data_IF_899241138765
#
_entry.id   IF_899241138765
#
_cell.length_a   1.000
_cell.length_b   1.000
_cell.length_c   1.000
_cell.angle_alpha   90.00
_cell.angle_beta   90.00
_cell.angle_gamma   90.00
#
_symmetry.space_group_name_H-M   'P 1'
#
loop_
_entity.id
_entity.type
_entity.pdbx_description
1 polymer ?
#
# COMPACT_ATOMS: atom_id res chain seq x y z
N UNK A 1 108.28 -87.36 -66.92
CA UNK A 1 107.40 -87.52 -65.71
C UNK A 1 106.64 -86.17 -65.36
N UNK A 2 107.75 -85.22 -65.58
CA UNK A 2 107.39 -83.38 -65.13
C UNK A 2 106.19 -82.68 -66.02
N UNK A 3 105.34 -83.08 -66.79
CA UNK A 3 103.88 -82.10 -67.33
C UNK A 3 103.10 -82.92 -66.75
N UNK A 4 103.31 -84.17 -66.25
CA UNK A 4 101.76 -84.66 -65.60
C UNK A 4 102.04 -84.04 -63.73
N UNK A 5 102.54 -83.65 -63.21
CA UNK A 5 102.73 -83.09 -61.91
C UNK A 5 102.18 -81.69 -62.15
N UNK A 6 102.34 -81.01 -63.15
CA UNK A 6 102.44 -79.45 -63.54
C UNK A 6 101.03 -79.44 -63.87
N UNK A 7 100.16 -80.68 -64.55
CA UNK A 7 98.74 -80.67 -64.72
C UNK A 7 98.16 -81.31 -63.83
N UNK A 8 98.16 -81.99 -62.74
CA UNK A 8 98.02 -82.58 -61.73
C UNK A 8 97.93 -81.18 -60.75
N UNK A 9 98.85 -80.51 -60.29
CA UNK A 9 99.14 -79.03 -59.46
C UNK A 9 97.73 -78.25 -59.98
N UNK A 10 97.91 -77.79 -61.57
CA UNK A 10 97.10 -76.91 -61.65
C UNK A 10 95.45 -77.39 -61.96
N UNK A 11 95.16 -78.50 -61.76
CA UNK A 11 93.59 -79.10 -61.58
C UNK A 11 93.50 -79.24 -59.90
N UNK A 12 94.47 -79.27 -59.14
CA UNK A 12 94.75 -78.79 -57.89
C UNK A 12 94.19 -77.86 -57.38
N UNK A 13 94.91 -76.85 -57.97
CA UNK A 13 94.49 -75.59 -57.30
C UNK A 13 93.71 -74.66 -57.92
N UNK A 14 92.97 -75.12 -59.20
CA UNK A 14 91.74 -74.61 -59.87
C UNK A 14 90.80 -75.27 -59.20
N UNK A 15 90.67 -76.74 -58.46
CA UNK A 15 89.51 -77.11 -57.52
C UNK A 15 89.79 -76.35 -56.34
N UNK A 16 90.40 -76.11 -55.74
CA UNK A 16 90.79 -75.29 -54.36
C UNK A 16 90.21 -73.85 -55.01
N UNK A 17 90.57 -73.70 -55.60
CA UNK A 17 89.62 -71.90 -56.11
C UNK A 17 88.15 -72.07 -56.77
N UNK A 18 87.64 -73.43 -56.95
CA UNK A 18 86.68 -73.87 -57.35
C UNK A 18 85.45 -73.50 -55.88
N UNK A 19 86.12 -74.67 -55.05
CA UNK A 19 85.78 -74.81 -53.90
C UNK A 19 85.29 -73.27 -52.84
N UNK A 20 86.72 -72.59 -53.02
CA UNK A 20 86.03 -71.11 -52.14
C UNK A 20 85.62 -70.46 -53.23
N UNK A 21 85.42 -70.26 -54.56
CA UNK A 21 84.34 -70.01 -54.63
C UNK A 21 82.67 -70.25 -54.79
N UNK A 22 82.49 -71.74 -54.36
CA UNK A 22 81.19 -72.04 -53.52
C UNK A 22 81.27 -71.32 -52.42
N UNK A 23 82.11 -72.01 -51.97
CA UNK A 23 82.08 -71.88 -50.34
C UNK A 23 81.30 -70.04 -50.02
N UNK A 24 81.86 -69.21 -50.43
CA UNK A 24 81.61 -67.73 -50.84
C UNK A 24 80.20 -67.65 -51.59
N UNK A 25 79.90 -68.49 -52.83
CA UNK A 25 78.75 -68.44 -53.18
C UNK A 25 77.88 -69.02 -52.22
N UNK A 26 77.72 -69.90 -51.37
CA UNK A 26 76.78 -70.13 -50.25
C UNK A 26 76.70 -69.28 -48.90
N UNK A 27 77.79 -68.92 -48.29
CA UNK A 27 77.92 -67.61 -47.43
C UNK A 27 76.68 -66.23 -47.80
N UNK A 28 76.61 -66.20 -49.54
CA UNK A 28 76.52 -64.95 -49.65
C UNK A 28 74.62 -65.40 -49.89
N UNK A 29 74.59 -66.73 -50.11
CA UNK A 29 73.11 -67.18 -50.22
C UNK A 29 72.62 -67.54 -48.85
N UNK A 30 72.91 -67.55 -47.73
CA UNK A 30 73.11 -67.98 -46.49
C UNK A 30 72.43 -66.36 -46.04
N UNK A 31 73.21 -65.21 -46.44
CA UNK A 31 72.92 -64.26 -45.82
C UNK A 31 72.09 -63.33 -46.46
N UNK A 32 72.10 -63.45 -47.63
CA UNK A 32 70.58 -62.88 -48.31
C UNK A 32 69.53 -63.65 -47.87
N UNK A 33 69.13 -65.01 -47.55
CA UNK A 33 68.39 -65.63 -46.87
C UNK A 33 67.87 -64.71 -45.73
N UNK A 34 68.87 -64.94 -45.02
CA UNK A 34 68.57 -63.92 -43.66
C UNK A 34 67.95 -62.61 -43.64
N UNK A 35 68.58 -61.93 -44.56
CA UNK A 35 68.50 -60.56 -45.16
C UNK A 35 66.74 -60.75 -45.76
N UNK A 36 66.37 -61.12 -46.21
CA UNK A 36 65.20 -61.74 -46.86
C UNK A 36 64.14 -61.81 -45.76
N UNK A 37 64.41 -62.68 -44.76
CA UNK A 37 63.16 -63.10 -43.76
C UNK A 37 63.09 -61.77 -42.44
N UNK A 38 64.46 -61.19 -42.49
CA UNK A 38 64.16 -60.04 -41.44
C UNK A 38 63.69 -58.83 -42.13
N UNK A 39 63.76 -58.43 -43.60
CA UNK A 39 62.90 -57.62 -44.44
C UNK A 39 61.32 -58.48 -44.28
N UNK A 40 60.79 -59.52 -44.14
CA UNK A 40 59.61 -59.93 -43.75
C UNK A 40 58.97 -59.63 -42.91
N UNK A 41 59.76 -59.76 -41.91
CA UNK A 41 59.41 -59.30 -40.21
C UNK A 41 59.28 -58.09 -39.94
N UNK A 42 60.25 -57.45 -40.48
CA UNK A 42 60.10 -55.77 -40.33
C UNK A 42 58.60 -55.44 -40.97
N UNK A 43 58.27 -56.00 -42.52
CA UNK A 43 57.12 -55.38 -42.97
C UNK A 43 55.87 -55.95 -42.29
N UNK A 44 56.01 -57.29 -41.80
CA UNK A 44 54.75 -57.90 -41.22
C UNK A 44 54.63 -56.90 -39.69
N UNK A 45 55.63 -56.44 -39.23
CA UNK A 45 55.49 -55.42 -38.00
C UNK A 45 55.87 -54.43 -38.53
N UNK A 46 55.28 -53.76 -39.45
CA UNK A 46 55.01 -52.51 -40.17
C UNK A 46 53.63 -52.10 -40.52
N UNK A 47 53.17 -53.49 -41.07
CA UNK A 47 51.71 -53.57 -41.18
C UNK A 47 50.94 -53.83 -40.51
N UNK A 48 51.34 -54.54 -38.81
CA UNK A 48 51.00 -54.70 -37.81
C UNK A 48 50.22 -53.58 -36.95
N UNK A 49 51.55 -52.51 -36.96
CA UNK A 49 51.72 -51.03 -36.29
C UNK A 49 50.85 -50.22 -37.21
N UNK A 50 50.65 -50.38 -38.25
CA UNK A 50 49.95 -49.61 -39.36
C UNK A 50 48.38 -49.82 -38.88
N UNK A 51 47.79 -51.04 -38.81
CA UNK A 51 46.90 -51.45 -38.42
C UNK A 51 46.04 -50.93 -37.07
N UNK A 52 47.16 -50.54 -35.83
CA UNK A 52 47.18 -50.40 -34.40
C UNK A 52 46.56 -48.58 -34.89
N UNK A 53 47.54 -48.10 -35.35
CA UNK A 53 47.62 -46.79 -35.63
C UNK A 53 46.37 -46.67 -36.23
N UNK A 54 45.75 -46.94 -37.15
CA UNK A 54 44.46 -46.79 -37.90
C UNK A 54 43.17 -47.27 -36.85
N UNK A 55 43.47 -48.24 -36.62
CA UNK A 55 42.66 -48.22 -35.21
C UNK A 55 42.33 -47.18 -34.06
N UNK A 56 43.38 -46.76 -33.31
CA UNK A 56 43.52 -45.83 -32.82
C UNK A 56 42.97 -44.27 -33.14
N UNK A 57 43.57 -43.98 -34.65
CA UNK A 57 43.23 -42.84 -34.91
C UNK A 57 41.03 -42.93 -35.36
N UNK A 58 40.57 -44.01 -35.71
CA UNK A 58 39.09 -43.95 -35.57
C UNK A 58 38.80 -44.16 -34.32
N UNK A 59 39.32 -44.79 -32.91
CA UNK A 59 39.07 -44.39 -31.85
C UNK A 59 38.80 -42.68 -31.00
N UNK A 60 40.39 -42.22 -31.47
CA UNK A 60 40.10 -40.61 -31.36
C UNK A 60 38.87 -40.05 -32.13
N UNK A 61 38.92 -40.36 -33.41
CA UNK A 61 37.70 -39.16 -34.20
C UNK A 61 36.16 -39.68 -33.37
N UNK A 62 36.19 -40.84 -32.94
CA UNK A 62 34.74 -41.28 -32.56
C UNK A 62 34.82 -40.12 -30.57
N UNK A 63 36.20 -40.32 -30.25
CA UNK A 63 35.73 -39.38 -29.05
C UNK A 63 35.63 -38.08 -28.86
N UNK A 64 36.38 -37.47 -29.88
CA UNK A 64 36.40 -36.01 -30.53
C UNK A 64 34.88 -35.84 -30.83
N UNK A 65 34.24 -36.94 -31.65
CA UNK A 65 32.44 -36.73 -32.09
C UNK A 65 31.88 -36.55 -30.76
N UNK A 66 32.17 -37.90 -30.16
CA UNK A 66 31.23 -37.56 -28.58
C UNK A 66 31.32 -36.69 -28.06
N UNK A 67 32.58 -36.14 -27.62
CA UNK A 67 33.13 -34.90 -27.11
C UNK A 67 32.07 -33.61 -27.30
N UNK A 68 32.21 -33.31 -28.71
CA UNK A 68 31.60 -32.31 -29.25
C UNK A 68 30.04 -32.46 -28.96
N UNK A 69 29.62 -33.54 -29.36
CA UNK A 69 27.82 -33.44 -29.13
C UNK A 69 27.86 -33.23 -27.39
N UNK A 70 28.64 -33.35 -26.70
CA UNK A 70 28.52 -32.92 -25.49
C UNK A 70 28.94 -31.69 -24.89
N UNK A 71 29.50 -31.01 -25.93
CA UNK A 71 29.77 -29.97 -25.60
C UNK A 71 28.53 -29.00 -25.98
N UNK A 72 28.21 -29.57 -27.09
CA UNK A 72 27.18 -28.50 -27.79
C UNK A 72 25.55 -29.26 -26.71
N UNK A 73 25.23 -29.84 -26.34
CA UNK A 73 24.08 -30.35 -25.10
C UNK A 73 24.61 -29.23 -24.02
N UNK A 74 25.98 -29.69 -23.20
CA UNK A 74 26.22 -28.14 -22.23
C UNK A 74 25.51 -27.04 -22.59
N UNK A 75 26.34 -26.49 -23.72
CA UNK A 75 26.00 -25.44 -24.18
C UNK A 75 24.59 -24.85 -24.41
N UNK A 76 23.63 -26.00 -25.08
CA UNK A 76 22.25 -25.92 -24.84
C UNK A 76 20.88 -25.77 -23.28
N UNK A 77 22.58 -26.63 -22.68
CA UNK A 77 21.33 -26.41 -20.80
C UNK A 77 22.04 -25.21 -19.85
N UNK A 78 23.38 -24.75 -20.64
CA UNK A 78 23.46 -23.42 -19.95
C UNK A 78 22.82 -22.51 -20.59
N UNK A 79 22.72 -22.43 -21.94
CA UNK A 79 21.48 -21.46 -22.55
C UNK A 79 20.20 -21.36 -21.70
N UNK A 80 19.38 -22.69 -21.37
CA UNK A 80 18.33 -22.95 -21.02
C UNK A 80 18.31 -22.45 -18.91
N UNK A 81 19.29 -22.70 -18.26
CA UNK A 81 19.56 -22.20 -17.75
C UNK A 81 19.62 -21.03 -16.88
N UNK A 82 20.59 -20.07 -17.97
CA UNK A 82 20.47 -18.59 -17.61
C UNK A 82 18.59 -18.06 -18.07
N UNK A 83 18.14 -18.63 -19.01
CA UNK A 83 16.85 -17.84 -19.46
C UNK A 83 16.23 -18.76 -18.00
N UNK A 84 15.94 -19.60 -17.66
CA UNK A 84 15.31 -19.93 -15.98
C UNK A 84 15.67 -18.68 -15.19
N UNK A 85 16.75 -18.29 -14.84
CA UNK A 85 17.41 -17.45 -14.34
C UNK A 85 17.73 -15.84 -14.37
N UNK A 86 16.54 -15.50 -15.62
CA UNK A 86 16.24 -14.53 -15.71
C UNK A 86 14.59 -14.17 -15.68
N UNK A 87 13.85 -15.50 -16.08
CA UNK A 87 12.68 -15.40 -15.19
C UNK A 87 12.03 -15.49 -14.40
N UNK A 88 13.41 -16.54 -13.46
CA UNK A 88 13.31 -16.14 -12.33
C UNK A 88 13.06 -14.91 -11.64
N UNK A 89 14.27 -14.28 -12.00
CA UNK A 89 14.38 -13.12 -11.29
C UNK A 89 13.45 -11.72 -11.59
N UNK A 90 12.85 -11.59 -12.93
CA UNK A 90 11.51 -11.01 -13.18
C UNK A 90 10.32 -11.23 -12.07
N UNK A 91 10.13 -12.42 -12.20
CA UNK A 91 8.70 -13.15 -11.02
C UNK A 91 9.29 -12.28 -9.83
N UNK A 92 10.27 -12.59 -9.17
CA UNK A 92 10.84 -12.13 -8.05
C UNK A 92 10.56 -10.61 -8.18
N UNK A 93 10.54 -9.35 -8.64
CA UNK A 93 10.99 -8.25 -9.03
C UNK A 93 9.05 -8.37 -8.58
N UNK A 94 8.42 -8.64 -10.02
CA UNK A 94 6.67 -8.97 -9.99
C UNK A 94 6.22 -9.07 -8.89
N UNK A 95 6.65 -10.09 -7.78
CA UNK A 95 5.99 -10.20 -6.35
C UNK A 95 6.38 -9.47 -5.39
N UNK A 96 7.57 -8.74 -5.57
CA UNK A 96 7.57 -7.71 -4.99
C UNK A 96 7.27 -6.40 -5.12
N UNK A 97 6.83 -6.05 -6.09
CA UNK A 97 6.38 -4.95 -6.83
C UNK A 97 4.33 -5.27 -5.89
N UNK A 98 3.89 -6.49 -6.21
CA UNK A 98 2.43 -6.73 -5.92
C UNK A 98 2.42 -6.99 -4.38
N UNK A 99 3.20 -7.23 -3.71
CA UNK A 99 3.37 -7.26 -2.08
C UNK A 99 3.10 -5.45 -1.52
N UNK A 100 4.33 -4.66 -2.28
CA UNK A 100 4.40 -3.29 -1.67
C UNK A 100 2.52 -2.34 -2.28
N UNK A 101 2.33 -3.39 -3.24
CA UNK A 101 1.01 -2.75 -3.46
C UNK A 101 0.05 -3.31 -2.58
N UNK A 102 -0.31 -4.33 -2.21
CA UNK A 102 -0.62 -5.15 -1.33
C UNK A 102 -0.89 -4.31 -0.09
N UNK A 103 0.46 -3.89 0.48
CA UNK A 103 0.57 -3.45 1.62
C UNK A 103 0.25 -1.78 1.73
N UNK A 104 0.63 -0.81 0.36
CA UNK A 104 -0.26 0.06 0.05
C UNK A 104 -1.74 0.37 0.37
N UNK A 105 -2.09 -0.98 -0.47
CA UNK A 105 -3.60 -0.93 -0.21
C UNK A 105 -4.33 -1.13 1.36
N UNK A 106 -3.84 -1.50 1.96
CA UNK A 106 -4.07 -2.79 2.82
C UNK A 106 -3.98 -1.31 4.17
N UNK A 107 -3.25 -0.32 4.25
CA UNK A 107 -2.87 0.72 4.79
C UNK A 107 -3.68 1.68 4.60
N UNK A 108 -4.01 1.86 3.41
CA UNK A 108 -5.22 2.64 2.62
C UNK A 108 -6.81 2.93 3.45
N UNK A 109 -7.06 1.05 3.02
CA UNK A 109 -7.97 0.45 3.90
C UNK A 109 -8.51 0.79 5.08
N UNK A 110 -7.10 0.46 6.36
CA UNK A 110 -7.02 0.92 7.56
C UNK A 110 -7.08 2.31 7.94
N UNK A 111 -6.65 3.75 6.74
CA UNK A 111 -6.86 4.35 7.01
C UNK A 111 -8.15 4.79 6.97
N UNK A 112 -9.17 4.49 5.68
CA UNK A 112 -10.99 4.63 5.59
C UNK A 112 -11.87 4.20 6.75
N UNK A 113 -11.21 3.14 6.82
CA UNK A 113 -12.24 2.31 8.69
C UNK A 113 -11.91 3.35 9.62
N UNK A 114 -10.79 3.73 9.61
CA UNK A 114 -10.64 4.69 10.95
C UNK A 114 -11.44 6.08 10.54
N UNK A 115 -11.22 6.35 9.74
CA UNK A 115 -12.09 7.81 9.34
C UNK A 115 -13.36 7.42 9.17
N UNK A 116 -13.76 6.00 8.82
CA UNK A 116 -15.45 5.89 8.66
C UNK A 116 -16.27 6.17 10.04
N UNK A 117 -15.00 5.72 11.12
CA UNK A 117 -15.46 5.37 12.68
C UNK A 117 -15.46 6.64 13.41
N UNK A 118 -14.36 7.52 12.65
CA UNK A 118 -14.38 8.82 13.98
C UNK A 118 -15.39 9.68 13.06
N UNK A 119 -15.95 9.54 11.81
CA UNK A 119 -16.72 10.78 11.39
C UNK A 119 -18.14 9.70 12.09
N UNK A 120 -18.55 8.09 12.15
CA UNK A 120 -19.62 7.41 12.94
C UNK A 120 -19.97 8.01 14.12
N UNK A 121 -19.12 8.13 15.18
CA UNK A 121 -18.71 8.39 16.52
C UNK A 121 -18.85 9.90 16.14
N UNK A 122 -18.60 10.96 15.43
CA UNK A 122 -19.19 12.41 15.50
C UNK A 122 -20.76 12.75 15.42
N UNK A 123 -20.79 12.28 14.06
CA UNK A 123 -21.93 11.85 14.08
C UNK A 123 -23.24 11.43 14.60
N UNK A 124 -22.84 10.19 15.50
CA UNK A 124 -23.41 10.08 17.01
C UNK A 124 -23.87 10.99 18.14
N UNK A 125 -22.61 11.40 17.94
CA UNK A 125 -22.41 12.41 19.18
C UNK A 125 -23.23 14.19 18.76
N UNK A 126 -22.96 14.41 17.56
CA UNK A 126 -24.10 15.84 17.17
C UNK A 126 -25.91 15.59 17.13
N UNK A 127 -25.92 13.89 16.98
CA UNK A 127 -27.32 13.28 16.82
C UNK A 127 -27.80 13.95 18.11
N UNK A 128 -26.95 12.91 19.31
CA UNK A 128 -27.43 13.47 20.70
C UNK A 128 -27.40 14.94 21.19
N UNK A 129 -26.64 15.38 21.02
CA UNK A 129 -26.75 16.94 21.34
C UNK A 129 -28.05 17.69 20.62
N UNK A 130 -28.54 17.80 19.47
CA UNK A 130 -29.43 17.81 18.52
C UNK A 130 -31.21 17.38 19.24
N UNK A 131 -30.67 16.05 19.78
CA UNK A 131 -31.59 15.62 20.58
C UNK A 131 -32.15 16.30 21.58
N UNK A 132 -30.85 16.68 22.61
CA UNK A 132 -31.02 17.37 23.69
C UNK A 132 -31.78 19.35 23.60
N UNK A 133 -31.07 19.49 22.39
CA UNK A 133 -31.46 21.08 22.50
C UNK A 133 -32.85 20.90 21.53
N UNK A 134 -33.48 20.06 21.05
CA UNK A 134 -35.14 19.63 20.59
C UNK A 134 -35.74 19.58 22.04
N UNK A 135 -35.67 18.51 22.75
CA UNK A 135 -36.31 18.43 23.72
C UNK A 135 -35.88 19.96 25.11
N UNK A 136 -35.29 20.12 25.30
CA UNK A 136 -35.27 21.42 25.68
C UNK A 136 -35.65 22.27 25.12
N UNK A 137 -36.15 22.26 23.52
CA UNK A 137 -36.88 23.79 23.18
C UNK A 137 -38.58 22.94 23.21
N UNK A 138 -38.75 21.68 23.47
CA UNK A 138 -40.10 21.40 23.85
C UNK A 138 -40.30 21.59 25.55
N UNK A 139 -39.62 21.85 25.80
CA UNK A 139 -40.04 22.00 27.27
C UNK A 139 -40.10 24.14 27.84
N UNK A 140 -38.97 24.36 26.87
CA UNK A 140 -39.11 26.07 26.95
C UNK A 140 -40.10 26.51 26.43
N UNK A 141 -41.00 26.01 25.34
CA UNK A 141 -42.13 26.51 24.12
C UNK A 141 -42.98 27.10 25.34
N UNK A 142 -43.71 25.63 26.11
CA UNK A 142 -45.23 25.61 26.98
C UNK A 142 -44.45 26.85 28.36
N UNK A 143 -43.43 26.81 28.71
CA UNK A 143 -43.21 27.73 30.01
C UNK A 143 -43.22 29.21 29.31
N UNK A 144 -43.06 29.46 27.95
CA UNK A 144 -42.90 30.94 27.55
C UNK A 144 -44.61 31.23 27.46
N UNK A 145 -45.12 30.12 26.60
CA UNK A 145 -46.53 30.22 26.32
C UNK A 145 -47.21 30.66 27.95
N UNK A 146 -46.95 30.12 28.77
CA UNK A 146 -47.39 30.05 30.42
C UNK A 146 -47.48 31.47 30.90
N UNK A 147 -46.12 32.00 30.84
CA UNK A 147 -45.81 32.51 31.34
C UNK A 147 -46.43 34.35 30.60
N UNK A 148 -46.57 34.05 29.36
CA UNK A 148 -47.17 35.44 28.43
C UNK A 148 -48.66 35.01 28.84
N UNK A 149 -49.62 34.07 28.80
CA UNK A 149 -51.03 33.80 29.98
C UNK A 149 -50.99 34.58 31.11
N UNK A 150 -50.03 34.07 32.05
CA UNK A 150 -49.93 34.95 33.52
C UNK A 150 -49.28 36.50 33.34
N UNK A 151 -49.00 36.66 32.03
CA UNK A 151 -48.39 38.35 31.95
C UNK A 151 -50.06 38.82 31.49
N UNK A 152 -50.85 38.52 30.73
CA UNK A 152 -51.89 38.60 30.28
C UNK A 152 -53.07 38.80 31.26
N UNK A 153 -53.14 38.06 32.04
CA UNK A 153 -53.76 38.12 33.16
C UNK A 153 -53.81 39.10 34.18
N UNK A 154 -52.34 38.98 35.17
CA UNK A 154 -51.83 40.04 35.62
C UNK A 154 -51.97 41.57 35.16
N UNK A 155 -51.80 41.54 33.66
CA UNK A 155 -52.13 42.95 33.25
C UNK A 155 -53.44 43.30 33.20
N UNK A 156 -54.34 42.86 33.00
CA UNK A 156 -56.01 42.63 33.37
C UNK A 156 -56.33 43.40 34.78
N UNK A 157 -55.87 42.10 35.33
CA UNK A 157 -56.22 42.75 37.07
C UNK A 157 -55.57 43.99 36.88
N UNK A 158 -54.37 44.59 37.04
CA UNK A 158 -53.93 46.18 37.16
C UNK A 158 -54.64 46.87 36.81
N UNK A 159 -55.29 46.59 35.08
CA UNK A 159 -55.70 47.70 34.69
C UNK A 159 -57.70 48.01 35.00
N UNK A 160 -58.28 46.42 35.30
CA UNK A 160 -59.56 46.48 36.30
C UNK A 160 -58.99 47.18 37.92
N UNK A 161 -58.48 47.30 38.49
CA UNK A 161 -57.71 47.87 39.93
C UNK A 161 -58.07 48.97 39.66
N UNK A 162 -57.06 49.70 38.52
CA UNK A 162 -56.78 50.76 38.21
C UNK A 162 -58.24 51.44 37.78
N UNK A 163 -59.04 50.75 37.19
CA UNK A 163 -60.36 51.14 36.67
C UNK A 163 -61.21 51.68 37.93
N UNK A 164 -61.21 49.93 38.88
CA UNK A 164 -62.12 50.76 40.13
C UNK A 164 -61.28 51.87 40.70
N UNK A 165 -60.33 51.88 41.17
CA UNK A 165 -59.91 53.35 41.77
C UNK A 165 -59.91 54.52 40.60
N UNK A 166 -60.29 54.61 40.04
CA UNK A 166 -60.64 55.73 38.71
C UNK A 166 -61.73 56.22 39.12
N UNK A 167 -63.16 54.80 39.06
CA UNK A 167 -64.69 55.17 39.54
C UNK A 167 -64.65 55.83 40.83
N UNK A 168 -63.81 55.01 41.60
CA UNK A 168 -64.26 55.43 43.42
C UNK A 168 -63.54 57.09 43.31
N UNK A 169 -62.57 57.58 42.93
CA UNK A 169 -61.68 58.59 42.78
C UNK A 169 -62.47 59.89 42.22
N UNK A 170 -63.40 59.27 41.40
CA UNK A 170 -64.25 60.24 40.47
C UNK A 170 -64.73 61.63 41.87
N UNK A 171 -64.30 62.53 41.84
CA UNK A 171 -64.77 63.52 42.62
C UNK A 171 -65.68 64.43 41.29
N UNK A 172 -67.05 63.84 41.86
CA UNK A 172 -67.46 65.09 41.21
C UNK A 172 -67.53 66.23 41.18
N UNK A 173 -67.02 66.87 40.32
CA UNK A 173 -66.96 68.52 40.99
C UNK A 173 -68.47 69.28 41.70
N UNK A 174 -68.64 69.58 42.98
CA UNK A 174 -69.34 70.06 43.67
C UNK A 174 -69.95 71.50 42.87
N UNK A 175 -71.39 70.93 41.76
CA UNK A 175 -71.72 72.45 41.17
C UNK A 175 -72.04 73.13 42.47
N UNK A 176 -71.45 74.90 42.71
CA UNK A 176 -71.54 75.77 43.73
C UNK A 176 -73.45 76.23 43.50
N UNK A 177 -74.25 75.49 43.98
CA UNK A 177 -75.39 75.85 44.06
C UNK A 177 -76.40 74.39 43.95
N UNK A 178 -76.61 73.47 44.97
CA UNK A 178 -77.83 73.14 45.45
C UNK A 178 -77.40 72.58 47.03
N UNK A 179 -77.91 73.37 48.28
CA UNK A 179 -77.87 72.41 49.68
C UNK A 179 -79.25 71.80 49.61
N UNK A 180 -79.21 70.30 49.08
CA UNK A 180 -80.39 69.76 49.98
C UNK A 180 -79.93 68.21 50.23
N UNK A 181 -79.74 67.80 51.66
CA UNK A 181 -80.44 66.73 52.33
C UNK A 181 -79.88 65.29 51.78
N UNK A 182 -79.14 64.69 52.39
CA UNK A 182 -79.39 63.68 53.58
C UNK A 182 -79.06 61.89 51.78
N UNK A 183 -78.10 61.65 52.29
CA UNK A 183 -77.45 59.87 53.01
C UNK A 183 -76.52 59.66 52.93
N UNK A 184 -75.48 58.65 53.43
CA UNK A 184 -74.60 58.65 53.44
C UNK A 184 -73.81 57.86 52.20
N UNK A 185 -72.69 58.52 51.94
CA UNK A 185 -71.75 57.78 50.89
C UNK A 185 -70.36 58.13 51.56
N UNK A 186 -69.26 58.09 51.97
CA UNK A 186 -68.45 57.45 52.48
C UNK A 186 -67.54 58.46 52.34
N UNK A 187 -67.17 59.07 53.30
CA UNK A 187 -66.26 60.53 53.22
C UNK A 187 -64.62 60.10 53.09
N UNK A 188 -64.31 60.09 52.22
CA UNK A 188 -62.73 59.52 52.27
C UNK A 188 -61.98 60.62 53.01
N UNK A 189 -61.62 60.09 54.38
CA UNK A 189 -60.72 60.62 55.35
C UNK A 189 -59.18 60.65 54.55
N UNK A 190 -58.55 61.72 54.21
CA UNK A 190 -56.91 61.48 53.85
C UNK A 190 -56.52 62.63 54.83
N UNK A 191 -55.73 61.68 55.26
CA UNK A 191 -54.82 61.95 56.60
C UNK A 191 -53.90 63.45 56.33
N UNK A 192 -53.71 64.57 57.08
CA UNK A 192 -53.65 65.94 56.66
C UNK A 192 -52.11 66.09 57.07
N UNK A 193 -51.55 65.33 56.75
CA UNK A 193 -49.79 65.15 57.44
C UNK A 193 -48.56 64.49 56.26
N UNK A 194 -48.71 65.74 54.75
CA UNK A 194 -47.52 66.04 54.15
C UNK A 194 -47.79 67.38 53.00
N UNK A 195 -48.66 67.47 53.37
CA UNK A 195 -48.52 68.96 52.11
C UNK A 195 -47.39 69.94 53.32
N UNK A 196 -46.14 70.02 52.88
CA UNK A 196 -45.40 71.02 53.16
C UNK A 196 -44.39 71.11 52.21
N UNK A 197 -44.13 70.55 51.47
CA UNK A 197 -42.87 70.62 50.23
C UNK A 197 -43.55 70.27 48.81
N UNK A 198 -43.48 71.55 47.81
CA UNK A 198 -44.09 71.35 46.59
C UNK A 198 -43.16 70.70 46.00
N UNK A 199 -43.84 69.96 45.62
CA UNK A 199 -42.89 69.24 44.48
C UNK A 199 -43.72 68.42 43.42
N UNK A 200 -43.33 69.13 41.75
CA UNK A 200 -44.73 68.29 40.94
C UNK A 200 -44.62 66.73 40.92
N UNK A 201 -46.22 66.63 41.32
CA UNK A 201 -46.13 64.92 41.14
C UNK A 201 -45.74 64.79 39.48
N UNK A 202 -44.76 64.60 39.07
CA UNK A 202 -44.25 63.80 38.12
C UNK A 202 -44.85 63.05 38.22
N UNK A 203 -45.94 62.56 37.31
CA UNK A 203 -46.25 60.71 37.29
C UNK A 203 -45.36 60.50 36.35
N UNK A 204 -44.97 59.47 37.29
CA UNK A 204 -43.21 58.67 36.88
C UNK A 204 -43.90 57.54 36.19
N UNK A 205 -44.35 57.78 34.64
CA UNK A 205 -44.47 56.46 34.31
C UNK A 205 -43.35 55.76 33.95
N UNK A 206 -43.02 54.50 35.14
CA UNK A 206 -42.13 53.42 35.14
C UNK A 206 -41.97 53.13 33.40
N UNK A 207 -40.85 53.38 32.93
CA UNK A 207 -40.55 52.33 31.57
C UNK A 207 -39.67 51.09 31.47
N UNK A 208 -41.12 50.49 31.66
CA UNK A 208 -40.48 48.81 31.31
C UNK A 208 -39.81 48.52 30.44
N UNK A 209 -38.67 48.39 29.96
CA UNK A 209 -37.70 47.65 29.02
C UNK A 209 -37.60 46.32 29.11
N UNK A 210 -38.50 45.64 27.82
CA UNK A 210 -38.32 44.19 27.84
C UNK A 210 -37.32 44.19 27.23
N UNK A 211 -35.99 43.66 27.62
CA UNK A 211 -35.09 43.22 26.45
C UNK A 211 -35.23 41.61 25.70
N UNK A 212 -35.64 41.96 24.34
CA UNK A 212 -35.68 40.58 23.60
C UNK A 212 -34.27 40.18 22.86
N UNK A 213 -33.61 39.32 23.05
CA UNK A 213 -32.35 38.82 22.83
C UNK A 213 -31.95 38.38 21.63
N UNK A 214 -33.02 38.81 20.85
CA UNK A 214 -32.52 38.57 19.02
C UNK A 214 -32.61 39.58 18.20
N UNK A 215 -33.47 41.03 18.04
CA UNK A 215 -33.16 41.76 17.27
C UNK A 215 -33.50 42.87 18.34
N UNK A 216 -32.61 43.91 17.56
CA UNK A 216 -32.18 45.24 18.74
C UNK A 216 -33.39 46.59 18.16
N UNK A 217 -34.75 45.96 18.90
CA UNK A 217 -35.94 47.02 18.72
C UNK A 217 -36.24 47.37 19.73
N UNK A 218 -35.96 48.25 20.71
CA UNK A 218 -36.75 48.59 21.83
C UNK A 218 -37.94 48.77 21.73
N UNK A 219 -39.42 48.39 22.01
CA UNK A 219 -40.40 49.62 22.08
C UNK A 219 -40.79 49.35 23.34
N UNK A 220 -40.93 51.31 22.95
CA UNK A 220 -41.76 51.86 23.71
C UNK A 220 -43.55 52.07 24.06
N UNK A 221 -44.10 51.52 24.56
CA UNK A 221 -45.59 51.82 24.60
C UNK A 221 -45.88 53.13 25.79
N UNK A 222 -46.32 53.81 25.26
CA UNK A 222 -47.35 54.61 25.90
C UNK A 222 -48.42 54.27 27.42
#
# INVERSE_FOLDING_TARGET
>A
MSLKTHSFLCWMFFQSSQQEAIKQKEELMKEVGCLRSELHQVRDERDHTLAQVQNLSVEIANYEEMTGKSSKALDSLTTKSTALDETCSSQREQIQVLQHQLAAANEKLKMADLTAIETMTEYKGQKKTAKDLQDRLADAEPQILEAEKLRKKLHNTILELKGNIRVFCRVRPVLPGSDCGGTEGSVVSYPTSLESLGTPCFVEYALFLILHPTEGSVVFWY
#
